data_IF_063377036348
#
_entry.id   IF_063377036348
#
_cell.length_a   1.000
_cell.length_b   1.000
_cell.length_c   1.000
_cell.angle_alpha   90.00
_cell.angle_beta   90.00
_cell.angle_gamma   90.00
#
_symmetry.space_group_name_H-M   'P 1'
#
loop_
_entity.id
_entity.type
_entity.pdbx_description
1 polymer ?
#
# COMPACT_ATOMS: atom_id res chain seq x y z
N UNK A 1 -8.80 -11.77 6.73
CA UNK A 1 -9.54 -10.37 7.44
C UNK A 1 -8.91 -9.35 5.99
N UNK A 2 -7.70 -9.83 5.56
CA UNK A 2 -7.58 -9.40 4.23
C UNK A 2 -7.07 -10.13 2.82
N UNK A 3 -7.27 -9.84 2.02
CA UNK A 3 -6.89 -10.51 0.91
C UNK A 3 -5.76 -9.28 -0.01
N UNK A 4 -4.40 -9.44 -0.38
CA UNK A 4 -3.40 -9.26 -0.67
C UNK A 4 -3.93 -9.50 -2.40
N UNK A 5 -3.59 -8.37 -2.95
CA UNK A 5 -3.89 -8.37 -4.36
C UNK A 5 -1.62 -7.43 -4.85
N UNK A 6 -0.99 -8.03 -4.89
CA UNK A 6 -0.20 -7.47 -5.38
C UNK A 6 0.65 -7.70 -7.58
N UNK A 7 -0.68 -6.88 -7.42
CA UNK A 7 -0.97 -7.48 -8.85
C UNK A 7 -1.36 -5.98 -9.48
N UNK A 8 -1.14 -5.45 -10.74
CA UNK A 8 -1.96 -4.70 -11.62
C UNK A 8 -1.56 -4.53 -13.30
N UNK A 9 -2.64 -3.86 -13.58
CA UNK A 9 -2.36 -3.58 -15.31
C UNK A 9 -1.15 -2.08 -15.95
N UNK A 10 0.02 -2.37 -16.27
CA UNK A 10 1.09 -1.60 -16.37
C UNK A 10 0.22 -0.86 -17.20
N UNK A 11 0.93 0.80 -17.56
CA UNK A 11 0.39 1.59 -18.49
C UNK A 11 -0.96 2.42 -18.73
N UNK A 12 -1.66 1.71 -17.85
CA UNK A 12 -3.16 2.46 -17.79
C UNK A 12 -3.18 3.35 -16.22
N UNK A 13 -3.31 4.69 -16.59
CA UNK A 13 -3.46 5.71 -15.39
C UNK A 13 -4.84 5.80 -14.74
N UNK A 14 -5.63 5.78 -13.75
CA UNK A 14 -6.45 6.31 -13.32
C UNK A 14 -6.26 7.42 -11.75
N UNK A 15 -6.89 8.31 -12.25
CA UNK A 15 -7.19 9.17 -11.10
C UNK A 15 -8.01 9.75 -10.63
N UNK A 16 -9.38 9.21 -10.91
CA UNK A 16 -10.46 9.03 -10.25
C UNK A 16 -10.72 7.27 -9.70
N UNK A 17 -11.76 6.81 -9.26
CA UNK A 17 -12.01 5.48 -9.17
C UNK A 17 -12.93 4.73 -10.30
N UNK A 18 -12.53 3.76 -10.78
CA UNK A 18 -13.08 3.54 -11.75
C UNK A 18 -13.99 2.70 -11.37
N UNK A 19 -15.13 2.48 -12.75
CA UNK A 19 -16.43 2.21 -12.45
C UNK A 19 -16.24 0.68 -13.36
N UNK A 20 -16.02 0.86 -14.68
CA UNK A 20 -15.83 -0.01 -15.52
C UNK A 20 -14.54 -1.18 -15.23
N UNK A 21 -14.92 -2.12 -14.02
CA UNK A 21 -14.00 -3.02 -13.60
C UNK A 21 -14.48 -4.49 -12.94
N UNK A 22 -13.96 -5.67 -13.63
CA UNK A 22 -14.69 -6.86 -12.95
C UNK A 22 -14.06 -7.06 -11.09
N UNK A 23 -13.46 -6.28 -10.98
CA UNK A 23 -13.21 -6.46 -9.67
C UNK A 23 -14.25 -5.87 -8.67
N UNK A 24 -15.12 -5.00 -9.49
CA UNK A 24 -16.06 -3.99 -8.65
C UNK A 24 -16.71 -4.93 -7.41
N UNK A 25 -17.62 -6.07 -8.30
CA UNK A 25 -18.61 -7.08 -7.20
C UNK A 25 -17.91 -7.73 -6.22
N UNK A 26 -16.50 -8.15 -7.05
CA UNK A 26 -15.98 -8.98 -6.06
C UNK A 26 -15.76 -8.46 -4.75
N UNK A 27 -14.90 -6.88 -4.73
CA UNK A 27 -14.42 -6.06 -4.37
C UNK A 27 -15.59 -5.72 -2.77
N UNK A 28 -16.81 -5.55 -3.68
CA UNK A 28 -17.86 -5.35 -2.86
C UNK A 28 -18.46 -6.29 -1.87
N UNK A 29 -18.47 -7.73 -2.44
CA UNK A 29 -18.64 -8.57 -1.50
C UNK A 29 -17.68 -8.89 -0.37
N UNK A 30 -16.42 -8.96 -0.72
CA UNK A 30 -15.24 -9.57 0.13
C UNK A 30 -15.77 -8.29 1.19
N UNK A 31 -16.00 -6.76 1.02
CA UNK A 31 -15.91 -5.73 2.00
C UNK A 31 -17.59 -6.18 2.98
N UNK A 32 -17.88 -6.78 2.00
CA UNK A 32 -19.43 -6.63 3.20
C UNK A 32 -19.37 -8.33 3.83
N UNK A 33 -18.59 -9.10 3.62
CA UNK A 33 -17.85 -10.23 4.52
C UNK A 33 -16.85 -9.82 5.29
N UNK A 34 -16.64 -8.66 5.40
CA UNK A 34 -15.81 -7.70 6.36
C UNK A 34 -13.93 -8.47 6.17
N UNK A 35 -13.70 -8.41 4.73
CA UNK A 35 -12.62 -9.07 4.02
C UNK A 35 -12.51 -7.68 3.21
N UNK A 36 -11.06 -7.05 3.52
CA UNK A 36 -10.71 -6.03 2.40
C UNK A 36 -9.44 -6.37 1.88
N UNK A 37 -10.10 -5.58 0.51
CA UNK A 37 -8.73 -6.09 -0.61
C UNK A 37 -8.14 -4.82 -0.50
N UNK A 38 -6.39 -5.43 -0.24
CA UNK A 38 -5.14 -4.77 0.15
C UNK A 38 -4.73 -5.02 -1.27
N UNK A 39 -4.26 -3.75 -2.53
CA UNK A 39 -4.22 -3.95 -4.24
C UNK A 39 -2.81 -2.49 -3.94
N UNK A 40 -1.96 -3.13 -4.20
CA UNK A 40 -0.55 -2.36 -4.61
C UNK A 40 -0.97 -1.12 -6.53
N UNK A 41 -0.58 -0.14 -5.25
CA UNK A 41 -1.06 1.27 -6.49
C UNK A 41 -0.40 0.78 -7.68
N UNK A 42 0.56 0.39 -8.05
CA UNK A 42 1.10 -0.28 -9.44
C UNK A 42 3.18 0.46 -9.40
N UNK A 43 3.65 0.12 -10.70
CA UNK A 43 4.97 0.21 -10.51
C UNK A 43 5.10 0.93 -11.89
N UNK A 44 4.29 1.78 -12.49
CA UNK A 44 4.68 2.62 -13.87
C UNK A 44 4.99 3.91 -13.06
N UNK A 45 5.20 4.16 -12.16
CA UNK A 45 6.10 6.30 -12.03
C UNK A 45 5.00 6.96 -11.84
N UNK A 46 4.11 6.99 -12.07
CA UNK A 46 2.46 7.61 -12.09
C UNK A 46 2.52 8.46 -10.80
N UNK A 47 2.92 9.69 -10.84
CA UNK A 47 3.09 10.42 -9.39
C UNK A 47 1.59 11.13 -9.21
N UNK A 48 0.31 10.55 -9.86
CA UNK A 48 -0.52 11.32 -9.75
C UNK A 48 -2.01 10.40 -10.06
N UNK A 49 -1.77 9.17 -9.98
CA UNK A 49 -2.75 7.94 -10.22
C UNK A 49 -2.41 7.00 -10.19
N UNK A 50 -3.01 5.62 -10.13
CA UNK A 50 -3.05 4.29 -9.98
C UNK A 50 -3.29 3.50 -10.75
N UNK A 51 -2.58 2.06 -11.17
CA UNK A 51 -3.20 1.44 -11.87
C UNK A 51 -4.77 0.36 -11.64
N UNK A 52 -5.66 -0.27 -12.16
CA UNK A 52 -6.39 -1.09 -11.84
C UNK A 52 -5.67 -2.42 -11.44
N UNK A 53 -5.76 -3.27 -10.55
CA UNK A 53 -7.39 -2.69 -10.29
C UNK A 53 -7.41 -2.37 -8.63
N UNK A 54 -6.75 -1.60 -8.09
CA UNK A 54 -6.19 -0.57 -7.15
C UNK A 54 -7.20 0.67 -7.33
N UNK A 55 -7.44 1.01 -8.97
CA UNK A 55 -8.31 2.59 -8.81
C UNK A 55 -10.18 1.87 -8.27
N UNK A 56 -10.29 0.49 -8.11
CA UNK A 56 -11.62 -0.01 -7.92
C UNK A 56 -12.15 0.24 -6.45
N UNK A 57 -13.45 1.02 -6.26
CA UNK A 57 -13.71 1.29 -5.23
C UNK A 57 -13.68 0.20 -3.80
N UNK A 58 -13.45 0.49 -2.53
CA UNK A 58 -13.16 -0.39 -1.49
C UNK A 58 -11.59 -0.86 -1.33
N UNK A 59 -10.82 -0.70 -2.07
CA UNK A 59 -9.23 -1.03 -2.44
C UNK A 59 -8.75 -0.43 -1.11
N UNK A 60 -7.74 -0.92 -0.56
CA UNK A 60 -6.83 0.02 0.21
C UNK A 60 -5.67 -0.20 -0.58
N UNK A 61 -5.34 0.89 -1.26
CA UNK A 61 -4.57 1.11 -2.17
C UNK A 61 -2.81 1.37 -1.45
N UNK A 62 -1.77 0.64 -1.72
CA UNK A 62 -0.83 0.74 -1.08
C UNK A 62 0.57 1.27 -2.01
N UNK A 63 1.07 2.07 -1.73
CA UNK A 63 1.90 2.53 -2.53
C UNK A 63 3.62 2.05 -1.46
N UNK A 64 4.73 2.31 -1.85
CA UNK A 64 5.82 2.10 -1.69
C UNK A 64 6.83 3.12 -1.34
N UNK A 65 7.35 2.64 -0.12
CA UNK A 65 8.71 3.67 -0.05
C UNK A 65 9.88 2.82 0.66
N UNK A 66 11.08 3.46 0.73
CA UNK A 66 12.23 2.86 0.86
C UNK A 66 12.50 2.11 2.72
N UNK A 67 13.01 0.95 3.07
CA UNK A 67 13.44 0.83 4.44
C UNK A 67 14.58 1.63 4.89
N UNK A 68 15.29 1.89 3.72
CA UNK A 68 17.03 2.09 4.43
C UNK A 68 17.15 2.78 3.43
N UNK A 69 18.82 3.47 3.18
CA UNK A 69 19.72 3.83 2.11
C UNK A 69 20.25 3.05 1.32
N UNK A 70 19.76 2.82 0.32
CA UNK A 70 20.59 2.03 -0.82
C UNK A 70 21.60 2.43 -1.59
N UNK A 71 21.95 3.64 -1.66
CA UNK A 71 22.41 4.37 -2.61
C UNK A 71 21.39 4.93 -3.78
N UNK A 72 21.98 5.03 -5.05
CA UNK A 72 21.18 5.16 -6.53
C UNK A 72 20.69 4.27 -7.04
N UNK A 73 19.48 4.01 -7.38
CA UNK A 73 18.88 2.80 -8.57
C UNK A 73 17.76 3.56 -9.94
N UNK A 74 18.24 2.45 -10.55
CA UNK A 74 16.97 2.56 -11.66
C UNK A 74 16.22 1.52 -11.46
N UNK A 75 14.82 2.08 -11.95
CA UNK A 75 13.89 1.20 -12.11
C UNK A 75 12.84 0.89 -13.07
N UNK A 76 12.67 -0.35 -13.52
CA UNK A 76 12.55 -0.77 -14.61
C UNK A 76 13.25 -1.30 -15.56
N UNK A 77 12.63 -2.21 -16.44
CA UNK A 77 13.54 -2.45 -17.88
C UNK A 77 12.46 -2.17 -19.28
N UNK A 78 12.45 -1.17 -20.23
CA UNK A 78 13.46 -0.19 -19.62
C UNK A 78 13.15 0.48 -18.67
N UNK A 79 14.29 1.36 -18.39
CA UNK A 79 14.53 2.10 -17.02
C UNK A 79 13.29 3.01 -17.10
N UNK A 80 12.18 3.12 -15.99
CA UNK A 80 11.19 3.98 -16.54
C UNK A 80 11.43 5.42 -15.20
N UNK A 81 12.24 5.34 -14.26
CA UNK A 81 12.43 6.23 -13.21
C UNK A 81 13.94 5.92 -12.50
N UNK A 82 14.51 6.96 -12.11
CA UNK A 82 15.34 6.51 -11.51
C UNK A 82 15.28 7.92 -9.96
N UNK A 83 16.06 6.93 -8.71
CA UNK A 83 16.38 7.46 -7.53
C UNK A 83 17.73 7.62 -7.93
N UNK A 84 18.43 8.48 -7.82
CA UNK A 84 19.44 9.16 -7.39
C UNK A 84 20.83 8.80 -6.13
N UNK A 85 19.22 9.17 -4.96
CA UNK A 85 19.83 9.02 -3.37
C UNK A 85 18.66 8.26 -2.82
N UNK A 86 18.27 7.60 -2.04
CA UNK A 86 16.83 6.87 -1.14
C UNK A 86 17.72 6.73 0.14
N UNK A 87 16.50 6.97 0.37
CA UNK A 87 16.82 6.98 2.50
C UNK A 87 15.05 6.12 2.86
N UNK A 88 15.68 5.40 3.99
CA UNK A 88 14.20 5.38 4.87
C UNK A 88 12.70 6.24 4.73
N UNK A 89 11.59 5.83 4.38
CA UNK A 89 10.84 6.65 3.81
C UNK A 89 10.47 7.59 3.03
N UNK A 90 11.99 7.39 2.04
CA UNK A 90 11.12 8.11 1.01
C UNK A 90 10.55 7.08 -0.22
N UNK A 91 9.27 7.60 -0.82
CA UNK A 91 8.83 7.22 -1.52
C UNK A 91 9.35 6.73 -2.95
N UNK A 92 9.32 5.74 -3.33
CA UNK A 92 9.69 5.50 -4.06
C UNK A 92 9.70 5.28 -5.94
N UNK A 93 10.58 5.87 -6.87
CA UNK A 93 9.89 6.94 -7.78
C UNK A 93 9.30 5.79 -8.48
N UNK A 94 8.98 5.11 -8.47
CA UNK A 94 8.40 3.52 -9.46
C UNK A 94 6.46 3.91 -8.63
N UNK A 95 6.57 4.11 -7.26
CA UNK A 95 5.34 3.78 -7.02
C UNK A 95 4.20 4.78 -7.71
N UNK A 96 3.23 3.89 -7.95
CA UNK A 96 2.16 4.81 -8.51
C UNK A 96 1.39 5.52 -7.25
N UNK A 97 1.27 7.06 -7.60
CA UNK A 97 1.04 8.30 -6.55
C UNK A 97 -0.59 8.72 -6.82
N UNK A 98 -0.83 9.66 -6.07
CA UNK A 98 -1.46 10.89 -6.57
C UNK A 98 -2.96 10.42 -5.49
N UNK A 99 -3.58 11.33 -5.22
CA UNK A 99 -5.11 11.16 -4.27
C UNK A 99 -5.51 10.26 -3.90
N UNK A 100 -5.87 8.77 -4.38
CA UNK A 100 -6.30 7.83 -4.53
C UNK A 100 -5.86 6.53 -3.25
N UNK A 101 -4.05 7.13 -2.87
CA UNK A 101 -3.32 6.01 -2.48
C UNK A 101 -4.08 6.37 -0.93
N UNK A 102 -3.95 5.03 -0.27
CA UNK A 102 -4.19 4.45 1.30
C UNK A 102 -3.48 4.95 2.07
N UNK A 103 -2.33 4.32 2.25
CA UNK A 103 -1.68 4.16 3.05
C UNK A 103 -0.25 3.95 2.07
N UNK A 104 1.31 4.36 2.87
CA UNK A 104 2.38 3.59 1.78
C UNK A 104 2.84 2.71 2.86
N UNK A 105 4.04 1.89 2.72
CA UNK A 105 4.71 0.35 3.58
C UNK A 105 5.91 0.14 2.71
N UNK A 106 6.46 -0.15 3.36
CA UNK A 106 8.04 -0.80 2.52
C UNK A 106 8.29 -1.49 1.75
N UNK A 107 8.97 -1.10 0.50
CA UNK A 107 8.45 -1.81 -0.72
C UNK A 107 9.74 -2.16 -1.71
N UNK A 108 10.67 -1.48 -1.50
CA UNK A 108 11.97 -1.08 -2.36
C UNK A 108 12.91 -2.15 -1.62
N UNK A 109 13.26 -2.72 -2.21
CA UNK A 109 14.37 -4.20 -1.69
C UNK A 109 13.99 -5.12 -0.70
N UNK A 110 12.58 -5.38 -0.98
CA UNK A 110 12.02 -6.26 0.52
C UNK A 110 12.57 -7.61 0.37
N UNK A 111 13.42 -8.17 1.15
CA UNK A 111 13.83 -9.70 1.30
C UNK A 111 12.76 -10.48 1.62
N UNK A 112 12.55 -11.48 1.28
CA UNK A 112 11.16 -12.50 1.49
C UNK A 112 11.34 -13.62 0.80
N UNK A 113 11.38 -15.09 1.56
CA UNK A 113 11.59 -16.50 0.66
C UNK A 113 12.48 -16.36 -0.05
N UNK A 114 13.64 -16.01 0.08
CA UNK A 114 14.96 -16.20 -0.08
C UNK A 114 14.92 -15.49 -2.02
N UNK A 115 14.74 -14.34 -1.70
CA UNK A 115 14.71 -13.01 -2.91
C UNK A 115 14.47 -11.90 -2.20
N UNK A 116 15.39 -10.74 -3.20
CA UNK A 116 15.13 -9.38 -2.92
C UNK A 116 14.20 -8.83 -4.03
N UNK A 117 12.87 -7.95 -3.65
CA UNK A 117 12.96 -7.77 -5.03
C UNK A 117 11.99 -6.72 -4.53
N UNK A 118 11.72 -5.24 -5.38
CA UNK A 118 11.07 -3.54 -5.00
C UNK A 118 10.28 -4.03 -6.02
N UNK A 119 8.84 -3.30 -4.96
CA UNK A 119 7.54 -2.97 -6.03
C UNK A 119 6.06 -2.86 -5.23
N UNK A 120 5.29 -2.21 -5.73
CA UNK A 120 4.54 -2.06 -4.49
C UNK A 120 3.50 -3.48 -4.09
N UNK A 121 3.69 -4.11 -5.11
CA UNK A 121 3.60 -5.70 -4.93
C UNK A 121 4.38 -5.97 -3.64
N UNK A 122 5.38 -5.97 -3.35
CA UNK A 122 6.31 -6.16 -1.79
C UNK A 122 6.17 -5.23 -0.72
N UNK A 123 4.89 -3.76 -0.72
CA UNK A 123 4.32 -3.11 0.16
C UNK A 123 3.46 -3.89 0.58
N UNK A 124 2.45 -4.09 -0.28
CA UNK A 124 0.93 -4.91 -0.18
C UNK A 124 1.14 -5.49 0.99
N UNK A 125 2.00 -6.82 0.68
CA UNK A 125 1.71 -7.53 2.18
C UNK A 125 2.29 -7.30 3.24
N UNK A 126 2.93 -6.10 3.57
CA UNK A 126 3.21 -5.41 4.69
C UNK A 126 1.65 -5.19 5.35
N UNK A 127 0.67 -4.35 4.47
CA UNK A 127 -0.48 -3.72 4.89
C UNK A 127 -1.36 -4.84 4.91
N UNK A 128 -1.83 -5.96 4.81
CA UNK A 128 -2.02 -7.16 4.64
C UNK A 128 -1.98 -7.71 6.07
N UNK A 129 -0.37 -7.96 5.85
CA UNK A 129 -0.11 -8.54 7.20
C UNK A 129 -0.51 -7.79 8.19
N UNK A 130 -0.88 -6.40 8.36
CA UNK A 130 -0.92 -5.91 9.67
C UNK A 130 -2.37 -5.75 9.64
N UNK A 131 -3.19 -5.83 9.00
CA UNK A 131 -4.43 -5.75 8.96
C UNK A 131 -4.87 -6.73 9.62
N UNK A 132 -4.72 -8.56 9.24
CA UNK A 132 -4.10 -9.98 10.36
C UNK A 132 -3.59 -9.52 11.28
N UNK A 133 -2.76 -9.30 11.74
CA UNK A 133 -2.53 -8.81 13.11
C UNK A 133 -3.68 -8.08 13.81
N UNK A 134 -3.57 -6.65 13.49
CA UNK A 134 -5.25 -5.94 14.29
C UNK A 134 -5.97 -6.40 14.65
N UNK A 135 -6.63 -7.48 13.51
CA UNK A 135 -8.00 -8.67 13.88
C UNK A 135 -7.72 -9.82 14.10
N UNK A 136 -6.72 -10.13 14.66
CA UNK A 136 -6.77 -11.76 14.86
C UNK A 136 -7.20 -11.94 16.08
N UNK A 137 -7.88 -13.22 16.15
CA UNK A 137 -9.44 -13.57 17.09
C UNK A 137 -9.40 -12.96 18.69
N UNK A 138 -7.68 -12.75 19.19
CA UNK A 138 -7.11 -12.68 20.98
C UNK A 138 -7.21 -10.97 20.60
N UNK A 139 -7.23 -9.98 19.82
CA UNK A 139 -7.42 -8.96 20.04
C UNK A 139 -8.53 -8.13 20.58
N UNK A 140 -8.47 -7.22 21.72
CA UNK A 140 -9.32 -6.88 21.97
C UNK A 140 -9.19 -4.78 21.85
N UNK A 141 -10.15 -4.07 22.05
CA UNK A 141 -11.21 -4.16 21.32
C UNK A 141 -11.60 -4.81 19.73
N UNK A 142 -12.29 -5.83 19.47
CA UNK A 142 -12.74 -5.86 17.97
C UNK A 142 -13.18 -4.98 17.24
N UNK A 143 -12.28 -4.31 15.76
CA UNK A 143 -12.62 -3.35 15.07
C UNK A 143 -13.27 -4.12 14.04
N UNK A 144 -14.25 -3.50 13.50
CA UNK A 144 -14.52 -3.32 12.09
C UNK A 144 -13.48 -3.27 11.45
N UNK A 145 -13.75 -3.42 9.85
CA UNK A 145 -12.54 -3.72 9.07
C UNK A 145 -11.95 -2.05 8.75
N UNK A 146 -13.14 -1.37 8.80
CA UNK A 146 -13.60 -0.10 8.57
C UNK A 146 -12.24 1.06 9.86
N UNK A 147 -12.77 0.39 10.83
CA UNK A 147 -11.92 1.21 11.90
C UNK A 147 -10.32 0.76 11.92
N UNK A 148 -10.11 -0.79 11.45
CA UNK A 148 -9.00 -0.99 11.25
C UNK A 148 -8.20 -0.27 10.47
N UNK A 149 -8.50 0.03 9.05
CA UNK A 149 -7.98 0.56 8.49
C UNK A 149 -7.88 2.13 8.79
N UNK A 150 -8.89 2.84 9.12
CA UNK A 150 -9.03 4.36 10.28
C UNK A 150 -7.57 4.40 10.93
N UNK A 151 -7.38 2.79 12.15
CA UNK A 151 -6.49 2.90 13.12
C UNK A 151 -5.08 3.02 12.43
N UNK A 152 -5.16 2.28 11.53
CA UNK A 152 -3.69 2.55 10.50
C UNK A 152 -3.00 3.37 9.79
N UNK A 153 -4.16 4.00 9.07
CA UNK A 153 -4.18 5.86 8.80
C UNK A 153 -4.00 6.69 9.68
N UNK A 154 -4.42 6.93 10.70
CA UNK A 154 -4.18 8.11 12.08
C UNK A 154 -2.84 7.41 12.85
N UNK A 155 -2.32 6.20 12.85
CA UNK A 155 -1.28 5.83 13.69
C UNK A 155 0.36 5.77 12.48
N UNK A 156 -0.20 5.96 11.60
CA UNK A 156 0.75 5.84 10.24
C UNK A 156 1.41 7.53 10.29
N UNK A 157 3.17 7.16 9.93
CA UNK A 157 3.92 7.92 10.48
C UNK A 157 3.75 9.26 8.82
N UNK A 158 3.17 10.04 8.58
CA UNK A 158 3.17 11.16 7.57
C UNK A 158 4.72 11.28 6.74
N UNK A 159 4.31 10.57 5.63
CA UNK A 159 5.55 10.62 4.34
C UNK A 159 5.06 11.91 3.04
N UNK A 160 5.72 12.73 3.17
CA UNK A 160 5.67 13.73 1.71
C UNK A 160 5.97 12.57 0.76
N UNK A 161 5.18 12.97 -0.81
CA UNK A 161 6.02 12.13 -1.41
C UNK A 161 6.38 13.74 -2.61
N UNK A 162 7.40 13.74 -2.56
CA UNK A 162 8.41 14.62 -3.24
C UNK A 162 8.14 14.97 -4.27
N UNK A 163 7.53 14.20 -4.93
CA UNK A 163 6.93 14.56 -6.46
C UNK A 163 6.08 15.47 -6.66
N UNK A 164 5.26 15.48 -5.52
CA UNK A 164 3.40 16.07 -5.77
C UNK A 164 3.24 16.63 -4.86
N UNK A 165 4.18 16.81 -3.15
CA UNK A 165 4.03 17.16 -2.09
C UNK A 165 2.49 16.99 -1.08
N UNK A 166 1.92 15.98 -1.76
CA UNK A 166 0.85 14.80 -1.02
C UNK A 166 1.43 14.22 -0.08
N UNK A 167 1.02 14.28 1.10
CA UNK A 167 1.05 13.46 2.01
C UNK A 167 0.18 11.96 2.48
N UNK A 168 0.85 10.92 3.07
CA UNK A 168 0.64 9.97 3.35
C UNK A 168 0.90 9.40 4.51
N UNK A 169 0.05 8.32 5.16
CA UNK A 169 0.31 7.88 6.23
C UNK A 169 1.07 5.98 5.79
N UNK A 170 2.32 6.20 6.05
CA UNK A 170 3.39 5.33 6.07
C UNK A 170 3.18 4.38 7.28
N UNK A 171 2.48 3.16 7.20
CA UNK A 171 2.06 2.01 8.29
C UNK A 171 3.00 2.13 9.50
N UNK A 172 2.56 2.34 10.53
CA UNK A 172 3.28 2.10 11.85
C UNK A 172 2.63 1.24 12.63
N UNK A 173 2.97 -0.05 12.14
CA UNK A 173 1.86 -1.30 12.89
C UNK A 173 2.23 -1.04 14.57
N UNK A 174 3.32 -0.96 15.37
CA UNK A 174 3.48 -0.76 16.72
C UNK A 174 2.65 0.74 17.20
N UNK A 175 2.88 1.62 16.83
CA UNK A 175 1.62 2.70 17.19
C UNK A 175 0.41 2.44 16.76
N UNK A 176 0.13 1.56 15.84
CA UNK A 176 -1.26 1.12 15.60
C UNK A 176 -1.77 -0.08 16.57
N UNK A 177 -0.84 -0.92 17.00
CA UNK A 177 -1.00 -1.62 18.17
C UNK A 177 -1.28 -0.90 20.07
N UNK A 178 -0.95 0.19 19.62
CA UNK A 178 -1.61 1.13 21.23
C UNK A 178 -2.93 1.02 21.47
N UNK A 179 -2.92 0.40 22.64
CA UNK A 179 -4.46 0.69 23.29
C UNK A 179 -5.46 -0.81 23.00
N UNK A 180 -4.89 -1.70 21.90
CA UNK A 180 -4.83 -3.00 22.04
C UNK A 180 -4.42 -3.83 23.03
N UNK A 181 -5.39 -5.07 23.38
CA UNK A 181 -4.81 -6.10 24.21
C UNK A 181 -4.67 -7.38 23.46
N UNK A 182 -4.11 -8.86 23.82
CA UNK A 182 -4.25 -9.75 23.06
C UNK A 182 -4.86 -10.27 24.73
N UNK A 183 -6.23 -11.33 24.29
CA UNK A 183 -6.93 -11.85 25.69
C UNK A 183 -6.56 -13.36 25.58
#
# INVERSE_FOLDING_TARGET
>A
KAVNLSLGVPGVKYTSECSDSSYGTAFANARAAGVVPVVASGNDAFSDGISSPACVAGAVRVGAVYDSNIGGVSWGNPVKCSDPTTAADKVACFSNGGSLVTLLAPGAMITAGGYTMGGTSQATPHVAGAIALLRANSVSPTESIDQTISRLKTTGKPITDSRTGLVFPRIDLLAATNGLTIN
#
